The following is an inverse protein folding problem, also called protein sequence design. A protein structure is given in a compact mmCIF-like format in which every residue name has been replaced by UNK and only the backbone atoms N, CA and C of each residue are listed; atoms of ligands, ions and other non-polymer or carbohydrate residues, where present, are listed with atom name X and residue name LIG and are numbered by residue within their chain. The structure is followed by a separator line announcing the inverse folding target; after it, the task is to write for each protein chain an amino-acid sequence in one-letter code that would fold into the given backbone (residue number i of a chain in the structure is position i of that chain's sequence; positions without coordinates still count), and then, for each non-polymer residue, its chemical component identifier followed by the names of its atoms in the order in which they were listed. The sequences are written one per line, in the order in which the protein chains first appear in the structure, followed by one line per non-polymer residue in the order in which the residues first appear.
data_IF_929738167154
#
_entry.id   IF_929738167154
#
_cell.length_a   1.000
_cell.length_b   1.000
_cell.length_c   1.000
_cell.angle_alpha   90.00
_cell.angle_beta   90.00
_cell.angle_gamma   90.00
#
_symmetry.space_group_name_H-M   'P 1'
#
loop_
_entity.id
_entity.type
_entity.pdbx_description
1 polymer ?
#
# COMPACT_ATOMS: atom_id res chain seq x y z
N UNK A 1 -3.79 12.30 -5.45
CA UNK A 1 -4.42 12.07 -6.56
C UNK A 1 -5.34 12.97 -5.98
N UNK A 2 -6.13 14.23 -6.88
CA UNK A 2 -7.09 15.11 -6.14
C UNK A 2 -8.28 15.00 -7.65
N UNK A 3 -9.42 14.64 -7.18
CA UNK A 3 -10.61 14.40 -8.47
C UNK A 3 -10.72 16.27 -8.83
N UNK A 4 -11.91 15.52 -10.28
CA UNK A 4 -11.84 17.05 -11.20
C UNK A 4 -13.14 17.65 -10.37
N UNK A 5 -14.17 17.02 -9.86
CA UNK A 5 -15.21 17.67 -8.77
C UNK A 5 -14.93 16.79 -7.41
N UNK A 6 -14.61 17.95 -6.47
CA UNK A 6 -14.50 17.85 -5.00
C UNK A 6 -15.69 17.89 -4.42
N UNK A 7 -17.03 18.24 -5.09
CA UNK A 7 -18.11 18.47 -4.46
C UNK A 7 -19.26 17.78 -5.29
N UNK A 8 -20.28 16.96 -4.90
CA UNK A 8 -21.27 15.97 -5.86
C UNK A 8 -22.80 16.53 -4.93
N UNK A 9 -23.36 17.15 -5.44
CA UNK A 9 -24.80 17.29 -5.13
C UNK A 9 -25.55 15.68 -4.57
N UNK A 10 -26.66 15.96 -3.62
CA UNK A 10 -27.06 14.47 -3.38
C UNK A 10 -28.12 14.36 -4.36
N UNK A 11 -28.86 15.30 -5.13
CA UNK A 11 -29.73 14.81 -6.18
C UNK A 11 -29.03 14.43 -7.31
N UNK A 12 -27.87 14.75 -7.76
CA UNK A 12 -26.95 13.95 -9.07
C UNK A 12 -27.28 12.82 -8.54
N UNK A 13 -26.18 12.12 -7.30
CA UNK A 13 -26.03 10.87 -6.60
C UNK A 13 -27.47 9.79 -7.07
N UNK A 14 -28.41 10.39 -6.53
CA UNK A 14 -30.16 9.74 -6.48
C UNK A 14 -30.41 9.99 -8.08
N UNK A 15 -30.04 10.89 -8.99
CA UNK A 15 -30.30 10.55 -10.30
C UNK A 15 -29.36 9.31 -10.74
N UNK A 16 -28.14 9.80 -10.23
CA UNK A 16 -27.46 8.61 -11.13
C UNK A 16 -27.61 7.10 -10.69
N UNK A 17 -28.27 6.83 -9.04
CA UNK A 17 -28.69 5.61 -8.61
C UNK A 17 -29.48 4.95 -9.44
N UNK A 18 -31.06 6.35 -9.56
CA UNK A 18 -32.19 6.16 -10.43
C UNK A 18 -31.96 5.82 -11.92
N UNK A 19 -31.02 6.34 -12.05
CA UNK A 19 -31.00 6.06 -13.64
C UNK A 19 -30.01 4.07 -14.13
N UNK A 20 -29.47 3.85 -12.71
CA UNK A 20 -28.79 2.81 -12.86
C UNK A 20 -29.86 1.97 -12.45
N UNK A 21 -30.97 1.68 -11.81
CA UNK A 21 -32.21 1.23 -11.25
C UNK A 21 -32.89 1.00 -13.10
N UNK A 22 -33.17 2.12 -13.62
CA UNK A 22 -33.47 2.33 -15.03
C UNK A 22 -33.14 1.03 -15.38
N UNK A 23 -31.97 1.28 -15.88
CA UNK A 23 -30.95 -0.02 -16.91
C UNK A 23 -30.84 -1.77 -16.21
N UNK A 24 -31.63 -1.77 -15.07
CA UNK A 24 -31.72 -2.65 -14.52
C UNK A 24 -30.72 -3.37 -14.00
N UNK A 25 -29.44 -2.80 -13.14
CA UNK A 25 -28.14 -2.72 -12.65
C UNK A 25 -29.05 -3.62 -10.63
N UNK A 26 -28.93 -4.51 -10.66
CA UNK A 26 -29.27 -5.20 -9.33
C UNK A 26 -28.77 -4.41 -8.19
N UNK A 27 -29.74 -4.17 -7.16
CA UNK A 27 -29.73 -3.45 -5.74
C UNK A 27 -27.97 -4.06 -5.24
N UNK A 28 -27.50 -5.31 -5.28
CA UNK A 28 -26.36 -5.20 -4.95
C UNK A 28 -25.14 -5.07 -5.72
N UNK A 29 -25.20 -4.57 -6.65
CA UNK A 29 -24.34 -4.01 -7.76
C UNK A 29 -24.00 -2.18 -7.84
N UNK A 30 -24.82 -2.18 -7.35
CA UNK A 30 -25.52 -0.35 -7.20
C UNK A 30 -24.55 0.40 -6.34
N UNK A 31 -23.94 -0.16 -4.81
CA UNK A 31 -23.24 0.28 -4.13
C UNK A 31 -21.67 0.08 -4.41
N UNK A 32 -21.72 -1.24 -4.98
CA UNK A 32 -20.41 -1.38 -5.45
C UNK A 32 -19.92 -0.12 -6.65
N UNK A 33 -20.32 0.26 -7.51
CA UNK A 33 -20.49 0.72 -8.60
C UNK A 33 -20.69 2.65 -8.00
N UNK A 34 -21.02 2.23 -7.45
CA UNK A 34 -21.28 3.57 -6.79
C UNK A 34 -19.95 4.09 -5.85
N UNK A 35 -18.94 3.20 -4.81
CA UNK A 35 -17.68 3.47 -4.81
C UNK A 35 -16.55 3.66 -5.79
N UNK A 36 -16.87 2.97 -6.80
CA UNK A 36 -15.99 3.14 -8.77
C UNK A 36 -16.48 4.89 -9.21
N UNK A 37 -17.41 5.14 -9.17
CA UNK A 37 -18.39 6.03 -9.52
C UNK A 37 -17.52 7.12 -8.38
N UNK A 38 -17.71 7.35 -7.06
CA UNK A 38 -16.64 8.18 -6.40
C UNK A 38 -15.62 8.08 -5.94
N UNK A 39 -14.91 7.04 -6.92
CA UNK A 39 -13.31 7.27 -6.88
C UNK A 39 -12.74 6.13 -5.42
N UNK A 40 -12.35 5.12 -5.71
CA UNK A 40 -11.09 3.96 -5.55
C UNK A 40 -10.39 4.31 -5.87
N UNK A 41 -9.52 5.29 -4.72
CA UNK A 41 -7.87 5.92 -5.34
C UNK A 41 -6.92 4.99 -4.88
N UNK A 42 -6.68 3.42 -4.37
CA UNK A 42 -5.87 2.63 -4.43
C UNK A 42 -5.93 2.07 -5.47
N UNK A 43 -6.83 2.13 -6.42
CA UNK A 43 -7.03 1.41 -7.97
C UNK A 43 -7.03 2.53 -9.33
N UNK A 44 -6.87 3.18 -8.78
CA UNK A 44 -6.37 4.09 -9.94
C UNK A 44 -4.59 4.39 -10.16
N UNK A 45 -4.67 4.40 -11.52
CA UNK A 45 -3.12 4.90 -11.93
C UNK A 45 -3.10 6.50 -11.68
N UNK A 46 -1.71 7.02 -11.88
CA UNK A 46 -0.92 8.37 -12.02
C UNK A 46 -2.02 8.75 -13.29
N UNK A 47 -3.00 9.13 -13.81
CA UNK A 47 -3.67 9.10 -15.05
C UNK A 47 -5.11 9.21 -14.49
N UNK A 48 -5.40 8.99 -13.11
CA UNK A 48 -6.48 9.18 -12.74
C UNK A 48 -7.89 7.54 -13.45
N UNK A 49 -7.42 7.06 -13.64
CA UNK A 49 -8.08 5.98 -14.70
C UNK A 49 -7.75 4.51 -14.04
N UNK A 50 -8.64 3.51 -14.31
CA UNK A 50 -8.59 2.09 -13.26
C UNK A 50 -8.25 1.28 -14.60
N UNK A 51 -6.91 0.87 -14.37
CA UNK A 51 -6.21 0.08 -15.53
C UNK A 51 -6.51 -1.25 -15.48
N UNK A 52 -6.65 -1.98 -16.62
CA UNK A 52 -6.91 -3.66 -17.05
C UNK A 52 -6.29 -4.11 -15.77
N UNK A 53 -4.74 -3.97 -15.24
CA UNK A 53 -4.17 -4.92 -14.40
C UNK A 53 -5.05 -4.96 -13.00
N UNK A 54 -5.57 -4.12 -12.75
CA UNK A 54 -6.35 -4.12 -11.43
C UNK A 54 -7.82 -4.64 -11.52
N UNK A 55 -7.98 -5.07 -12.99
CA UNK A 55 -9.52 -5.43 -12.42
C UNK A 55 -9.52 -6.67 -11.91
N UNK A 56 -8.11 -6.97 -11.86
CA UNK A 56 -8.35 -8.39 -10.97
C UNK A 56 -8.61 -8.00 -9.41
N UNK A 57 -8.28 -6.72 -9.21
CA UNK A 57 -8.27 -6.51 -7.29
C UNK A 57 -9.69 -6.09 -7.03
N UNK A 58 -9.97 -5.24 -7.71
CA UNK A 58 -11.43 -4.20 -7.83
C UNK A 58 -12.75 -5.48 -7.71
N UNK A 59 -12.43 -6.38 -8.74
CA UNK A 59 -13.02 -7.53 -8.67
C UNK A 59 -13.47 -8.31 -7.07
N UNK A 60 -12.02 -8.52 -6.45
CA UNK A 60 -11.85 -8.94 -5.36
C UNK A 60 -12.64 -7.78 -3.87
N UNK A 61 -11.82 -7.11 -4.46
CA UNK A 61 -12.22 -6.32 -3.40
C UNK A 61 -14.02 -5.81 -3.11
N UNK A 62 -14.37 -5.88 -4.26
CA UNK A 62 -16.16 -5.26 -4.45
C UNK A 62 -17.13 -7.18 -4.53
N UNK A 63 -16.13 -7.65 -4.47
CA UNK A 63 -17.09 -8.89 -4.56
C UNK A 63 -17.64 -9.46 -5.48
N UNK A 64 -17.08 -9.33 -6.57
CA UNK A 64 -17.69 -9.35 -8.00
C UNK A 64 -17.50 -10.95 -8.28
N UNK A 65 -18.30 -11.69 -9.03
CA UNK A 65 -17.97 -13.22 -9.28
C UNK A 65 -17.27 -13.30 -10.15
N UNK A 66 -17.05 -12.62 -11.58
CA UNK A 66 -16.14 -12.95 -12.26
C UNK A 66 -15.53 -11.41 -12.55
N UNK A 67 -14.03 -10.82 -13.02
CA UNK A 67 -13.88 -10.06 -13.89
C UNK A 67 -14.82 -9.43 -14.80
N UNK A 68 -15.43 -10.16 -15.72
CA UNK A 68 -16.43 -10.01 -16.54
C UNK A 68 -17.37 -9.11 -15.83
N UNK A 69 -18.08 -10.12 -15.15
CA UNK A 69 -19.04 -9.33 -14.12
C UNK A 69 -18.85 -7.76 -13.88
N UNK A 70 -18.09 -7.94 -12.98
CA UNK A 70 -17.27 -6.42 -13.01
C UNK A 70 -17.45 -5.19 -14.80
N UNK A 71 -16.84 -6.05 -15.14
CA UNK A 71 -16.76 -5.15 -16.99
C UNK A 71 -18.03 -4.84 -16.91
N UNK A 72 -19.11 -5.66 -17.20
CA UNK A 72 -20.28 -5.60 -17.50
C UNK A 72 -21.28 -5.27 -16.39
N UNK A 73 -21.26 -5.12 -15.73
CA UNK A 73 -21.87 -3.78 -14.43
C UNK A 73 -21.42 -2.74 -15.26
N UNK A 74 -19.96 -2.02 -15.23
CA UNK A 74 -19.46 -0.94 -15.71
C UNK A 74 -20.04 -0.58 -16.90
N UNK A 75 -20.12 -1.37 -17.89
CA UNK A 75 -20.49 -1.24 -19.29
C UNK A 75 -22.02 -0.76 -19.34
N UNK A 76 -23.01 -1.66 -18.28
CA UNK A 76 -23.96 -1.40 -18.68
C UNK A 76 -24.58 -0.33 -17.94
N UNK A 77 -23.98 0.33 -16.75
CA UNK A 77 -24.72 1.57 -16.13
C UNK A 77 -24.09 2.69 -16.48
N UNK A 78 -23.49 2.62 -17.56
CA UNK A 78 -23.40 3.41 -18.65
C UNK A 78 -22.48 4.97 -18.26
N UNK A 79 -22.32 4.97 -16.81
CA UNK A 79 -21.65 5.96 -16.50
C UNK A 79 -19.99 6.28 -16.15
N UNK A 80 -19.54 5.41 -16.61
CA UNK A 80 -18.05 5.55 -17.15
C UNK A 80 -18.04 5.27 -18.16
N UNK A 81 -16.21 6.45 -18.27
CA UNK A 81 -15.69 6.17 -20.11
C UNK A 81 -15.14 5.19 -19.99
N UNK A 82 -14.51 4.57 -21.09
CA UNK A 82 -14.22 3.53 -21.66
C UNK A 82 -12.32 3.96 -22.17
N UNK A 83 -11.65 3.64 -21.95
CA UNK A 83 -10.02 3.50 -22.83
C UNK A 83 -10.13 2.40 -23.60
N UNK A 84 -10.05 2.38 -25.24
CA UNK A 84 -9.93 0.88 -25.76
C UNK A 84 -8.95 0.90 -26.37
N UNK A 85 -7.94 0.02 -27.20
CA UNK A 85 -7.34 -0.15 -27.50
C UNK A 85 -7.36 -0.44 -29.06
N UNK A 86 -7.21 0.72 -30.47
CA UNK A 86 -7.31 0.59 -31.12
C UNK A 86 -7.63 -0.56 -32.56
N UNK A 87 -6.53 -1.34 -32.01
CA UNK A 87 -6.11 -2.81 -32.87
C UNK A 87 -6.80 -4.01 -32.48
N UNK A 88 -7.69 -3.81 -31.21
CA UNK A 88 -7.91 -5.33 -30.62
C UNK A 88 -9.66 -5.08 -30.04
N UNK A 89 -10.20 -3.90 -29.43
CA UNK A 89 -11.35 -3.64 -29.22
C UNK A 89 -11.65 -3.88 -27.35
N UNK A 90 -10.53 -4.22 -27.06
CA UNK A 90 -10.53 -4.44 -25.55
C UNK A 90 -10.14 -3.47 -24.57
N UNK A 91 -10.84 -3.47 -23.76
CA UNK A 91 -10.87 -2.44 -22.77
C UNK A 91 -9.22 -2.33 -22.01
N UNK A 92 -8.63 -1.33 -22.35
CA UNK A 92 -7.34 -1.35 -20.98
C UNK A 92 -7.68 -0.30 -20.53
N UNK A 93 -8.60 0.68 -20.24
CA UNK A 93 -9.06 0.87 -19.09
C UNK A 93 -10.38 1.49 -18.54
N UNK A 94 -11.14 1.72 -17.77
CA UNK A 94 -12.14 2.60 -17.32
C UNK A 94 -11.86 3.64 -16.38
N UNK A 95 -12.76 4.83 -16.50
CA UNK A 95 -12.82 5.95 -16.05
C UNK A 95 -13.92 6.36 -15.45
N UNK A 96 -14.20 7.12 -13.50
CA UNK A 96 -14.85 7.94 -13.42
C UNK A 96 -14.82 9.06 -14.19
N UNK A 97 -16.36 10.05 -14.76
CA UNK A 97 -16.35 11.47 -14.79
C UNK A 97 -15.73 12.14 -13.60
N UNK A 98 -15.99 11.88 -12.40
CA UNK A 98 -15.54 12.57 -11.73
C UNK A 98 -14.03 12.78 -10.75
N UNK A 99 -13.33 11.98 -11.72
CA UNK A 99 -11.65 11.78 -11.78
C UNK A 99 -10.66 12.05 -13.03
N UNK A 100 -11.57 11.45 -13.92
CA UNK A 100 -11.20 11.85 -15.56
C UNK A 100 -11.99 12.67 -16.30
N UNK A 101 -11.42 14.06 -16.93
CA UNK A 101 -12.16 14.67 -18.38
C UNK A 101 -11.55 14.23 -19.56
N UNK A 102 -12.43 13.67 -20.49
CA UNK A 102 -11.37 13.31 -21.67
C UNK A 102 -11.90 13.92 -22.54
N UNK A 103 -11.55 15.62 -22.48
CA UNK A 103 -12.10 16.65 -23.41
C UNK A 103 -10.62 16.33 -24.49
N UNK A 104 -10.55 15.36 -24.87
CA UNK A 104 -9.57 15.12 -26.39
C UNK A 104 -10.34 13.92 -27.14
N UNK A 105 -11.87 13.44 -26.57
CA UNK A 105 -12.71 12.90 -27.45
C UNK A 105 -14.22 12.92 -27.36
N UNK A 106 -13.93 14.48 -27.00
CA UNK A 106 -15.57 15.16 -27.50
C UNK A 106 -15.82 15.67 -28.53
N UNK A 107 -14.77 15.58 -29.53
CA UNK A 107 -14.58 15.94 -31.00
C UNK A 107 -14.50 15.40 -32.16
N UNK A 108 -15.19 14.40 -32.59
CA UNK A 108 -15.33 13.46 -33.32
C UNK A 108 -16.82 13.54 -33.64
N UNK A 109 -17.86 13.73 -33.24
CA UNK A 109 -18.95 13.64 -33.39
C UNK A 109 -19.49 15.42 -33.51
N UNK A 110 -19.43 15.95 -34.63
CA UNK A 110 -19.79 16.92 -35.61
C UNK A 110 -19.20 18.00 -36.48
N UNK A 111 -19.51 18.04 -37.64
CA UNK A 111 -19.07 18.62 -38.34
C UNK A 111 -19.11 19.89 -38.55
N UNK A 112 -17.31 20.79 -38.81
CA UNK A 112 -18.13 21.97 -40.08
C UNK A 112 -16.34 22.48 -39.94
N UNK A 113 -15.52 22.68 -41.38
CA UNK A 113 -15.02 23.84 -41.70
C UNK A 113 -13.84 24.79 -40.90
N UNK A 114 -12.46 24.29 -41.51
CA UNK A 114 -11.44 25.02 -42.28
C UNK A 114 -11.19 26.49 -41.54
N UNK A 115 -9.98 26.95 -41.51
CA UNK A 115 -8.43 26.81 -41.29
C UNK A 115 -7.03 27.55 -40.65
N UNK A 116 -6.72 27.37 -40.26
CA UNK A 116 -5.54 28.89 -39.87
C UNK A 116 -4.23 27.83 -39.12
N UNK A 117 -3.18 27.91 -39.91
CA UNK A 117 -1.61 27.66 -39.09
C UNK A 117 -1.61 28.59 -37.94
N UNK A 118 0.13 28.30 -37.33
CA UNK A 118 0.85 27.19 -37.35
C UNK A 118 1.99 28.08 -35.88
N UNK A 119 2.68 27.08 -35.89
CA UNK A 119 3.89 26.89 -34.98
C UNK A 119 3.81 27.40 -33.28
N UNK A 120 4.61 26.95 -32.01
CA UNK A 120 6.02 27.00 -32.30
C UNK A 120 6.10 25.57 -31.10
N UNK A 121 7.08 25.02 -31.36
CA UNK A 121 7.79 23.66 -30.10
C UNK A 121 8.96 24.77 -29.80
N UNK A 122 9.44 24.48 -28.50
CA UNK A 122 10.86 24.48 -28.12
C UNK A 122 10.96 23.31 -27.22
N UNK A 123 11.37 22.47 -28.26
CA UNK A 123 12.82 21.62 -27.22
C UNK A 123 13.54 22.09 -27.17
N UNK A 124 14.15 22.13 -25.46
CA UNK A 124 14.78 21.49 -24.67
C UNK A 124 15.63 22.17 -23.32
N UNK A 125 16.36 21.77 -22.54
CA UNK A 125 16.36 20.55 -21.98
C UNK A 125 16.71 19.83 -20.50
N UNK A 126 16.76 18.52 -20.71
CA UNK A 126 17.44 17.61 -19.38
C UNK A 126 16.98 18.57 -17.92
N UNK A 127 16.29 18.32 -17.23
CA UNK A 127 16.44 18.10 -16.14
C UNK A 127 16.63 16.46 -15.44
N UNK A 128 17.88 15.89 -15.34
CA UNK A 128 18.77 15.36 -14.35
C UNK A 128 18.49 15.89 -12.63
N UNK A 129 17.52 15.53 -11.77
CA UNK A 129 17.73 15.75 -10.84
C UNK A 129 16.90 14.72 -9.85
N UNK A 130 17.42 13.62 -9.04
CA UNK A 130 17.18 13.32 -7.93
C UNK A 130 15.96 12.72 -7.36
N UNK A 131 15.72 11.45 -7.90
CA UNK A 131 14.86 10.24 -6.92
C UNK A 131 15.58 9.41 -6.78
N UNK A 132 17.21 8.91 -6.70
CA UNK A 132 17.55 7.68 -6.92
C UNK A 132 18.16 7.11 -5.09
N UNK A 133 18.01 8.04 -4.22
CA UNK A 133 18.55 8.26 -3.39
C UNK A 133 17.87 6.98 -2.04
N UNK A 134 17.56 5.88 -2.90
CA UNK A 134 17.11 4.80 -2.49
C UNK A 134 17.36 4.00 -1.12
N UNK A 135 17.24 4.89 -0.13
CA UNK A 135 17.49 3.69 1.57
C UNK A 135 18.75 3.04 1.43
N UNK A 136 19.16 3.79 3.01
CA UNK A 136 20.01 3.30 3.89
C UNK A 136 19.66 2.00 4.17
N UNK A 137 20.67 1.08 3.39
CA UNK A 137 20.55 -0.47 4.14
C UNK A 137 21.71 -0.10 5.54
N UNK A 138 22.75 0.68 5.74
CA UNK A 138 23.20 0.77 6.66
C UNK A 138 23.28 2.15 6.92
N UNK A 139 22.86 3.19 7.85
CA UNK A 139 23.41 4.43 8.39
C UNK A 139 24.59 3.84 9.57
N UNK A 140 25.66 4.06 8.88
CA UNK A 140 26.57 4.41 9.75
C UNK A 140 26.28 5.58 11.07
N UNK A 141 26.05 4.57 12.38
CA UNK A 141 26.32 5.49 13.67
C UNK A 141 27.66 5.39 14.39
N UNK A 142 27.64 6.42 14.10
CA UNK A 142 29.65 6.78 14.65
C UNK A 142 29.45 6.34 16.19
N UNK A 143 30.68 5.52 16.79
CA UNK A 143 31.08 5.56 17.89
C UNK A 143 30.52 6.22 18.95
N UNK A 144 29.36 5.63 19.57
CA UNK A 144 30.28 5.78 21.17
C UNK A 144 29.99 4.63 22.04
N UNK A 145 30.65 4.94 22.96
CA UNK A 145 30.67 3.98 24.45
C UNK A 145 29.37 4.16 25.16
N UNK A 146 29.38 3.35 26.39
CA UNK A 146 28.32 3.21 27.27
C UNK A 146 27.49 1.78 27.08
N UNK A 147 26.88 1.12 27.97
CA UNK A 147 27.15 0.90 29.16
C UNK A 147 26.54 -0.78 29.45
N UNK A 148 27.38 -1.31 30.28
CA UNK A 148 26.97 -2.37 30.70
C UNK A 148 26.03 -3.11 31.41
N UNK A 149 25.66 -4.06 31.20
CA UNK A 149 24.81 -5.19 32.76
C UNK A 149 23.28 -4.93 32.63
N UNK A 150 22.57 -5.79 33.25
CA UNK A 150 23.38 -7.35 33.90
C UNK A 150 22.78 -8.60 33.28
N UNK A 151 23.27 -9.60 33.87
CA UNK A 151 23.21 -11.62 33.81
C UNK A 151 21.89 -11.60 34.38
N UNK A 152 21.38 -12.96 34.54
CA UNK A 152 20.86 -13.97 34.66
C UNK A 152 20.02 -14.48 33.34
N UNK A 153 19.60 -16.15 33.28
CA UNK A 153 20.08 -17.16 33.83
C UNK A 153 20.19 -18.43 33.42
N UNK A 154 21.28 -19.32 33.23
CA UNK A 154 21.27 -20.54 32.73
C UNK A 154 20.82 -21.78 33.15
N UNK A 155 20.41 -23.19 33.44
CA UNK A 155 20.59 -23.43 32.33
C UNK A 155 19.04 -24.81 32.30
N UNK A 156 18.75 -24.98 31.09
CA UNK A 156 18.37 -26.52 31.45
C UNK A 156 18.03 -27.37 29.93
N UNK A 157 18.95 -28.08 30.09
CA UNK A 157 19.97 -29.45 28.59
C UNK A 157 18.59 -30.02 27.96
N UNK A 158 18.51 -30.16 26.69
CA UNK A 158 18.49 -31.31 26.26
C UNK A 158 18.64 -31.40 24.78
N UNK A 159 19.51 -32.71 24.42
CA UNK A 159 20.68 -32.67 23.16
C UNK A 159 19.81 -32.52 21.75
N UNK A 160 20.40 -31.43 21.04
CA UNK A 160 21.09 -31.96 19.75
C UNK A 160 22.29 -30.89 19.41
N UNK A 161 23.07 -32.02 18.95
CA UNK A 161 24.39 -31.01 18.36
C UNK A 161 24.49 -30.24 17.39
N UNK A 162 24.03 -28.96 17.66
CA UNK A 162 24.69 -27.45 16.85
C UNK A 162 25.48 -26.46 17.44
N UNK A 163 26.65 -26.76 17.00
CA UNK A 163 27.30 -26.36 17.81
C UNK A 163 26.68 -24.82 17.09
N UNK A 164 27.13 -23.77 18.23
CA UNK A 164 27.03 -22.01 17.47
C UNK A 164 27.51 -22.04 16.43
N UNK A 165 27.94 -22.17 15.35
CA UNK A 165 28.49 -21.22 13.96
C UNK A 165 28.14 -20.15 13.91
N UNK A 166 26.93 -19.47 14.20
CA UNK A 166 27.28 -18.18 14.25
C UNK A 166 28.15 -17.16 15.14
N UNK A 167 29.43 -17.13 14.57
CA UNK A 167 30.17 -16.21 14.96
C UNK A 167 30.33 -14.69 14.82
N UNK A 168 30.24 -13.41 15.86
CA UNK A 168 30.48 -12.66 15.54
C UNK A 168 30.85 -11.91 14.30
N UNK A 169 32.53 -12.51 13.97
CA UNK A 169 32.75 -12.38 12.86
C UNK A 169 32.24 -12.70 11.19
N UNK A 170 31.82 -14.01 11.49
CA UNK A 170 30.88 -14.51 10.52
C UNK A 170 29.38 -13.37 9.91
N UNK A 171 29.08 -12.92 11.39
CA UNK A 171 28.04 -12.06 10.99
C UNK A 171 28.36 -10.78 10.57
N UNK A 172 29.30 -10.19 10.84
CA UNK A 172 30.33 -8.95 10.35
C UNK A 172 30.35 -9.22 8.77
N UNK A 173 30.98 -10.35 9.07
CA UNK A 173 31.19 -10.52 7.42
C UNK A 173 30.09 -10.54 6.34
N UNK A 174 29.23 -11.30 6.81
CA UNK A 174 28.01 -11.14 5.99
C UNK A 174 27.05 -10.10 5.99
N UNK A 175 26.89 -8.94 6.68
CA UNK A 175 26.58 -7.68 7.13
C UNK A 175 27.31 -7.11 5.87
N UNK A 176 29.00 -6.85 6.01
CA UNK A 176 29.70 -6.46 4.61
C UNK A 176 28.83 -6.62 3.12
N UNK A 177 29.15 -7.76 3.09
CA UNK A 177 28.52 -9.03 1.84
C UNK A 177 27.64 -8.04 0.84
N UNK A 178 26.13 -8.05 1.90
CA UNK A 178 25.21 -7.19 1.73
C UNK A 178 25.44 -5.55 1.52
N UNK A 179 26.07 -4.85 2.30
CA UNK A 179 26.38 -3.87 2.39
C UNK A 179 27.34 -3.61 0.64
N UNK A 180 27.97 -4.23 0.69
CA UNK A 180 28.84 -4.39 -0.85
C UNK A 180 27.93 -4.67 -2.09
N UNK A 181 27.14 -5.27 -2.07
CA UNK A 181 25.44 -5.24 -3.27
C UNK A 181 24.81 -3.93 -3.48
N UNK A 182 24.86 -3.66 -1.84
CA UNK A 182 24.15 -2.31 -2.22
C UNK A 182 24.54 -0.77 -2.62
N UNK A 183 25.88 -1.24 -2.52
CA UNK A 183 26.46 0.13 -3.02
C UNK A 183 27.18 -0.15 -4.02
N UNK A 184 27.22 -1.13 -4.57
CA UNK A 184 27.27 -1.23 -6.13
C UNK A 184 26.15 -1.33 -7.03
N UNK A 185 25.83 -0.59 -8.10
CA UNK A 185 24.47 -0.31 -8.68
C UNK A 185 24.28 -1.24 -9.13
N UNK A 186 24.88 -1.97 -9.98
CA UNK A 186 24.76 -3.23 -10.60
C UNK A 186 24.46 -3.89 -9.93
N UNK A 187 24.86 -4.70 -8.94
CA UNK A 187 24.86 -5.89 -8.23
C UNK A 187 23.46 -5.47 -7.55
N UNK A 188 22.91 -4.48 -7.00
CA UNK A 188 21.91 -3.53 -6.55
C UNK A 188 21.17 -3.67 -7.77
N UNK A 189 20.64 -3.74 -8.70
CA UNK A 189 20.35 -3.53 -9.86
C UNK A 189 19.74 -5.05 -9.96
N UNK A 190 20.42 -6.19 -10.48
CA UNK A 190 20.41 -7.05 -10.52
C UNK A 190 19.81 -8.28 -9.35
N UNK A 191 19.89 -7.96 -8.33
CA UNK A 191 19.31 -9.05 -7.18
C UNK A 191 18.44 -8.10 -6.27
N UNK A 192 19.01 -7.14 -5.89
CA UNK A 192 17.94 -6.05 -5.02
C UNK A 192 16.30 -5.90 -5.66
N UNK A 193 16.96 -5.02 -6.83
CA UNK A 193 15.30 -4.22 -7.70
C UNK A 193 14.60 -5.52 -7.73
N UNK A 194 14.93 -6.78 -8.12
CA UNK A 194 13.97 -8.09 -8.42
C UNK A 194 13.21 -8.38 -6.98
N UNK A 195 13.69 -8.50 -6.25
CA UNK A 195 12.72 -8.43 -4.87
C UNK A 195 12.08 -7.47 -4.74
N UNK A 196 12.30 -6.13 -4.64
CA UNK A 196 11.97 -5.08 -4.30
C UNK A 196 10.49 -5.44 -5.31
N UNK A 197 10.19 -5.36 -6.48
CA UNK A 197 9.44 -5.24 -7.60
C UNK A 197 8.67 -6.79 -7.06
N UNK A 198 9.38 -7.93 -6.41
CA UNK A 198 8.35 -9.20 -6.47
C UNK A 198 7.37 -8.61 -5.18
N UNK A 199 7.82 -8.40 -3.80
CA UNK A 199 7.13 -7.59 -3.02
C UNK A 199 5.74 -6.98 -3.33
N UNK A 200 6.54 -5.54 -4.15
CA UNK A 200 5.81 -4.72 -4.77
C UNK A 200 4.37 -5.61 -5.42
N UNK A 201 4.45 -6.09 -6.12
CA UNK A 201 3.49 -6.71 -6.99
C UNK A 201 2.41 -7.83 -6.64
N UNK A 202 3.70 -8.56 -5.67
CA UNK A 202 2.70 -10.00 -5.30
C UNK A 202 2.20 -9.50 -4.28
N UNK A 203 2.68 -8.37 -3.33
CA UNK A 203 1.85 -7.77 -2.13
C UNK A 203 0.94 -6.50 -2.00
N UNK A 204 1.01 -6.08 -3.27
CA UNK A 204 0.16 -5.41 -3.56
C UNK A 204 1.13 -3.53 -2.77
N UNK A 205 2.35 -3.83 -2.72
CA UNK A 205 2.45 -2.88 -1.63
C UNK A 205 3.14 -1.40 -2.07
N UNK A 206 3.41 -0.12 -1.18
CA UNK A 206 3.91 0.79 -1.59
C UNK A 206 5.74 0.49 -1.84
N UNK A 207 6.26 1.61 -2.76
CA UNK A 207 7.82 0.82 -3.06
C UNK A 207 8.12 1.04 -1.61
N UNK A 208 7.59 2.05 -0.85
CA UNK A 208 8.68 2.02 0.35
C UNK A 208 8.75 1.01 1.64
N UNK A 209 7.17 0.24 1.62
CA UNK A 209 6.55 -0.99 2.40
C UNK A 209 7.60 -2.29 1.60
N UNK A 210 7.26 -2.40 0.56
CA UNK A 210 8.51 -3.29 -0.61
C UNK A 210 9.82 -3.02 0.12
N UNK A 211 10.43 -2.29 0.28
CA UNK A 211 11.92 -1.63 0.85
C UNK A 211 11.95 -2.27 2.53
N UNK A 212 11.19 -2.09 2.94
CA UNK A 212 10.95 -2.49 4.71
C UNK A 212 11.16 -4.41 4.54
N UNK A 213 10.43 -4.34 3.89
CA UNK A 213 10.20 -6.14 3.51
C UNK A 213 11.30 -6.92 3.15
N UNK A 214 12.31 -6.11 2.01
CA UNK A 214 13.35 -6.31 1.67
C UNK A 214 14.53 -6.45 2.52
N UNK A 215 14.06 -5.27 3.40
CA UNK A 215 15.11 -4.95 4.84
C UNK A 215 15.21 -6.30 5.82
N UNK A 216 14.00 -6.17 6.06
CA UNK A 216 13.62 -7.14 6.90
C UNK A 216 14.11 -8.93 6.54
N UNK A 217 13.92 -9.25 4.76
CA UNK A 217 14.47 -10.40 4.32
C UNK A 217 16.09 -10.57 4.54
N UNK A 218 16.88 -8.90 4.33
CA UNK A 218 18.51 -9.41 3.95
C UNK A 218 18.84 -9.36 6.06
N UNK A 219 18.19 -8.53 6.41
CA UNK A 219 18.85 -8.55 8.38
C UNK A 219 18.01 -9.36 9.11
N UNK A 220 17.29 -10.05 8.81
CA UNK A 220 16.80 -11.04 9.98
C UNK A 220 16.48 -12.97 9.30
N UNK A 221 16.68 -12.76 7.61
CA UNK A 221 16.69 -14.18 7.26
C UNK A 221 17.94 -14.56 7.19
N UNK A 222 18.14 -13.68 5.71
CA UNK A 222 19.76 -13.71 4.61
C UNK A 222 20.96 -13.95 5.79
N UNK A 223 21.25 -12.52 6.39
CA UNK A 223 22.31 -12.26 7.19
C UNK A 223 22.62 -13.27 7.67
N UNK A 224 21.48 -13.64 9.04
CA UNK A 224 22.47 -14.70 9.94
C UNK A 224 22.13 -16.12 9.42
N UNK A 225 21.57 -16.54 7.83
CA UNK A 225 21.58 -17.82 7.30
C UNK A 225 22.89 -17.96 6.56
N UNK A 226 23.70 -16.93 6.05
CA UNK A 226 24.63 -16.92 5.41
C UNK A 226 26.38 -16.73 6.87
N UNK A 227 25.59 -16.57 7.84
CA UNK A 227 26.72 -16.01 8.82
C UNK A 227 26.76 -17.56 9.65
N UNK A 228 25.48 -18.17 9.70
CA UNK A 228 25.71 -19.83 9.88
C UNK A 228 26.39 -20.84 9.32
N UNK A 229 26.49 -20.53 8.25
CA UNK A 229 27.50 -21.26 7.02
C UNK A 229 29.15 -21.39 7.11
N UNK A 230 29.96 -22.24 7.51
CA UNK A 230 31.23 -22.26 7.78
C UNK A 230 32.00 -22.27 6.20
N UNK A 231 31.11 -22.24 5.14
CA UNK A 231 32.05 -21.99 3.78
C UNK A 231 31.73 -20.75 3.59
N UNK A 232 30.73 -20.24 3.80
CA UNK A 232 30.73 -18.60 3.82
C UNK A 232 32.32 -17.67 3.79
N UNK A 233 32.60 -18.47 5.12
CA UNK A 233 34.07 -17.49 4.76
C UNK A 233 35.01 -17.84 3.74
N UNK A 234 34.67 -18.88 3.75
CA UNK A 234 35.99 -19.66 2.67
C UNK A 234 35.45 -19.55 1.71
N UNK A 235 34.51 -18.74 0.81
CA UNK A 235 34.22 -18.10 -0.81
C UNK A 235 34.38 -16.66 -0.70
N UNK A 236 34.95 -16.50 -2.03
CA UNK A 236 35.21 -15.48 -2.52
C UNK A 236 33.52 -14.52 -2.52
N UNK A 237 33.91 -13.36 -2.91
CA UNK A 237 32.35 -12.80 -3.73
C UNK A 237 31.54 -12.79 -4.57
N UNK A 238 32.21 -12.89 -5.76
CA UNK A 238 31.79 -14.11 -6.97
C UNK A 238 30.83 -15.17 -6.38
N UNK A 239 31.58 -16.21 -5.75
CA UNK A 239 30.78 -17.23 -5.36
C UNK A 239 29.59 -17.15 -4.25
N UNK A 240 29.83 -15.50 -3.77
CA UNK A 240 28.88 -15.99 -2.92
C UNK A 240 27.49 -15.15 -3.40
N UNK A 241 28.23 -14.74 -4.89
CA UNK A 241 26.66 -13.48 -5.36
C UNK A 241 26.18 -15.06 -6.20
N UNK A 242 26.84 -16.20 -6.55
CA UNK A 242 26.46 -16.99 -7.57
C UNK A 242 25.77 -18.11 -6.29
N UNK A 243 26.15 -18.12 -5.14
CA UNK A 243 25.42 -19.01 -4.27
C UNK A 243 23.88 -17.91 -3.64
N UNK A 244 23.87 -17.12 -3.54
CA UNK A 244 23.00 -15.99 -3.30
C UNK A 244 21.95 -16.45 -4.88
N UNK A 245 21.95 -16.15 -5.73
CA UNK A 245 21.12 -16.24 -6.33
C UNK A 245 20.58 -17.94 -6.76
N UNK A 246 21.34 -18.39 -6.28
CA UNK A 246 20.77 -19.84 -6.76
C UNK A 246 19.74 -20.20 -5.47
N UNK A 247 20.40 -19.61 -4.62
CA UNK A 247 19.12 -19.67 -3.39
C UNK A 247 17.88 -19.02 -3.37
N UNK A 248 17.99 -18.02 -4.08
CA UNK A 248 16.61 -17.23 -4.53
C UNK A 248 16.01 -17.93 -5.04
N UNK A 249 16.14 -18.80 -5.97
CA UNK A 249 15.50 -19.58 -7.07
C UNK A 249 15.49 -21.29 -6.54
N UNK A 250 15.72 -21.19 -5.24
CA UNK A 250 15.54 -22.38 -4.96
C UNK A 250 14.05 -22.75 -3.76
N UNK A 251 13.69 -23.69 -3.37
CA UNK A 251 12.57 -23.89 -2.90
C UNK A 251 12.14 -22.82 -1.40
N UNK A 252 13.90 -23.70 -0.51
CA UNK A 252 13.92 -22.38 0.48
C UNK A 252 14.18 -20.73 0.37
N UNK A 253 14.53 -20.35 -0.56
CA UNK A 253 14.77 -19.06 -0.98
C UNK A 253 13.03 -18.56 -0.89
N UNK A 254 12.16 -19.22 -1.65
CA UNK A 254 11.20 -18.87 -2.03
C UNK A 254 10.74 -18.61 -0.62
N UNK A 255 10.84 -19.77 -0.10
CA UNK A 255 9.92 -19.78 1.71
C UNK A 255 10.51 -18.62 2.51
N UNK A 256 12.17 -17.92 2.07
CA UNK A 256 12.21 -17.11 3.02
C UNK A 256 12.10 -15.76 2.53
N UNK A 257 11.55 -15.53 1.23
CA UNK A 257 10.87 -14.46 0.30
C UNK A 257 9.55 -14.34 1.37
N UNK A 258 8.93 -15.57 1.00
CA UNK A 258 7.42 -15.72 1.96
C UNK A 258 6.93 -15.34 3.38
N UNK A 259 7.95 -15.82 3.94
CA UNK A 259 8.15 -15.69 5.17
C UNK A 259 8.70 -13.90 5.84
N UNK A 260 9.27 -13.37 5.07
CA UNK A 260 9.74 -11.85 4.69
C UNK A 260 8.41 -11.01 4.34
N UNK A 261 7.33 -11.53 3.46
CA UNK A 261 6.16 -10.88 3.24
C UNK A 261 5.50 -11.29 4.53
N UNK A 262 5.42 -12.23 5.25
CA UNK A 262 4.41 -12.85 6.45
C UNK A 262 4.56 -11.73 7.63
N UNK A 263 6.22 -11.71 8.06
CA UNK A 263 6.75 -10.52 8.49
C UNK A 263 6.46 -9.14 8.73
N UNK A 264 6.39 -8.83 7.12
CA UNK A 264 5.99 -7.53 7.06
C UNK A 264 4.43 -7.23 7.21
N UNK A 265 3.46 -8.29 6.94
CA UNK A 265 2.43 -8.17 7.45
C UNK A 265 1.93 -8.09 8.70
N UNK A 266 2.48 -8.77 10.05
CA UNK A 266 2.37 -8.97 11.00
C UNK A 266 2.55 -7.37 11.63
N UNK A 267 3.99 -7.25 11.10
CA UNK A 267 4.42 -5.68 11.62
C UNK A 267 3.24 -4.72 11.57
N UNK A 268 2.88 -4.08 10.08
CA UNK A 268 2.21 -3.76 9.45
C UNK A 268 0.66 -3.63 10.42
N UNK A 269 0.27 -5.27 10.71
CA UNK A 269 -0.90 -4.88 11.72
C UNK A 269 -0.86 -4.60 12.95
N UNK A 270 0.25 -5.25 13.55
CA UNK A 270 0.26 -4.83 14.94
C UNK A 270 1.00 -3.21 14.88
N UNK A 271 1.37 -2.13 14.06
CA UNK A 271 1.33 -0.91 13.99
C UNK A 271 0.28 -0.07 13.66
N UNK A 272 -1.21 -0.73 12.69
CA UNK A 272 -1.94 0.00 13.21
C UNK A 272 -3.16 -0.49 14.16
N UNK A 273 -2.65 -1.88 14.74
CA UNK A 273 -3.62 -1.86 16.05
C UNK A 273 -2.70 -0.78 17.15
N UNK A 274 -1.55 -0.88 17.26
CA UNK A 274 -0.90 0.62 17.93
C UNK A 274 -1.27 1.61 17.85
N UNK A 275 -1.76 2.09 16.49
CA UNK A 275 -2.16 3.17 16.19
C UNK A 275 -3.49 3.47 16.50
N UNK A 276 -4.17 2.43 16.19
CA UNK A 276 -5.92 2.46 16.75
C UNK A 276 -5.62 2.67 18.41
N UNK A 277 -4.82 1.85 19.17
CA UNK A 277 -5.08 2.05 20.22
C UNK A 277 -4.42 3.25 21.29
N UNK A 278 -3.71 3.54 20.63
CA UNK A 278 -3.14 5.21 20.69
C UNK A 278 -4.14 5.89 20.57
N UNK A 279 -4.54 6.00 19.53
CA UNK A 279 -5.69 6.92 19.24
C UNK A 279 -6.94 7.23 20.36
N UNK A 280 -7.47 5.84 20.88
CA UNK A 280 -8.41 5.57 21.67
C UNK A 280 -8.27 5.42 22.58
N UNK A 281 -7.03 5.64 23.00
CA UNK A 281 -6.55 6.37 24.89
C UNK A 281 -6.09 7.81 25.09
N UNK A 282 -6.62 8.83 24.00
CA UNK A 282 -6.31 10.14 23.23
C UNK A 282 -7.82 10.96 24.15
N UNK A 283 -7.50 11.08 25.74
CA UNK A 283 -9.05 11.14 26.26
C UNK A 283 -8.53 12.89 26.90
N UNK A 284 -8.61 13.71 25.84
CA UNK A 284 -8.23 15.21 26.47
C UNK A 284 -9.04 16.14 27.21
N UNK A 285 -10.56 15.73 26.96
CA UNK A 285 -11.66 16.23 27.69
C UNK A 285 -12.57 15.26 28.55
N UNK A 286 -12.77 13.90 28.40
CA UNK A 286 -13.57 12.88 29.34
C UNK A 286 -12.79 11.88 29.39
N UNK A 287 -12.96 11.29 30.10
CA UNK A 287 -12.66 9.71 30.42
C UNK A 287 -13.38 8.94 28.90
N UNK A 288 -14.83 9.46 28.64
CA UNK A 288 -15.77 8.41 28.23
C UNK A 288 -16.19 8.79 26.96
N UNK A 289 -14.72 9.68 26.33
CA UNK A 289 -15.16 9.83 25.16
C UNK A 289 -13.42 9.96 24.64
N UNK A 290 -12.70 9.72 23.28
CA UNK A 290 -11.90 9.83 22.88
C UNK A 290 -11.77 10.55 21.98
N UNK A 291 -10.25 11.43 21.03
CA UNK A 291 -10.42 12.50 20.62
C UNK A 291 -9.27 11.81 19.59
N UNK A 292 -9.67 11.94 18.65
CA UNK A 292 -9.07 11.47 16.82
C UNK A 292 -7.78 12.50 16.69
N UNK A 293 -6.41 12.42 17.26
CA UNK A 293 -5.33 13.60 17.52
C UNK A 293 -4.94 14.06 15.73
N UNK A 294 -5.39 13.00 14.73
CA UNK A 294 -5.29 14.18 12.94
C UNK A 294 -6.33 15.61 12.67
N UNK A 295 -7.62 14.30 13.41
CA UNK A 295 -8.80 15.48 12.89
C UNK A 295 -9.60 16.36 13.96
N UNK A 296 -8.90 15.87 15.40
CA UNK A 296 -9.75 16.50 16.13
C UNK A 296 -10.85 16.47 16.24
N UNK A 297 -11.71 15.57 15.77
CA UNK A 297 -12.85 15.06 15.99
C UNK A 297 -13.07 13.93 17.60
N UNK A 298 -14.07 13.64 18.07
CA UNK A 298 -14.12 13.25 19.68
C UNK A 298 -15.17 12.16 18.83
N UNK A 299 -15.15 10.93 20.01
CA UNK A 299 -15.76 9.70 19.60
C UNK A 299 -15.93 9.67 20.78
N UNK A 300 -17.11 8.28 20.97
CA UNK A 300 -17.23 7.33 21.74
C UNK A 300 -17.96 5.97 21.78
N UNK A 301 -17.57 4.60 21.80
CA UNK A 301 -17.61 3.92 21.69
C UNK A 301 -19.86 3.45 21.97
N UNK A 302 -20.62 3.29 21.51
CA UNK A 302 -21.81 2.46 22.15
C UNK A 302 -22.01 1.17 21.44
N UNK A 303 -22.60 0.17 22.22
CA UNK A 303 -22.86 -1.04 22.24
C UNK A 303 -23.45 -1.07 21.10
N UNK A 304 -24.53 -0.49 20.76
CA UNK A 304 -25.15 -1.24 19.38
C UNK A 304 -24.79 -0.45 18.22
N UNK A 305 -25.05 1.21 18.19
CA UNK A 305 -23.79 1.73 16.76
C UNK A 305 -22.54 1.79 16.68
N UNK A 306 -21.79 1.05 17.87
CA UNK A 306 -20.50 1.52 17.42
C UNK A 306 -19.63 2.83 17.67
N UNK A 307 -18.43 3.04 16.79
CA UNK A 307 -18.10 4.35 17.06
C UNK A 307 -18.99 5.24 16.84
N UNK A 308 -19.20 6.33 17.29
CA UNK A 308 -20.28 7.44 17.07
C UNK A 308 -19.47 9.13 17.49
N UNK A 309 -19.47 9.55 16.45
CA UNK A 309 -18.83 10.81 16.31
C UNK A 309 -19.99 11.90 17.32
N UNK A 310 -19.06 12.48 18.24
CA UNK A 310 -19.54 13.88 19.02
C UNK A 310 -19.56 14.78 18.27
N UNK A 311 -20.37 16.28 17.78
CA UNK A 311 -20.49 16.99 17.32
C UNK A 311 -19.27 18.17 18.26
N UNK A 312 -18.68 18.96 16.92
CA UNK A 312 -17.56 19.84 18.52
C UNK A 312 -18.13 20.80 19.33
N UNK A 313 -19.44 21.18 18.83
CA UNK A 313 -20.39 22.04 20.17
C UNK A 313 -21.16 21.36 21.01
N UNK A 314 -20.95 20.09 20.90
CA UNK A 314 -21.35 19.24 22.12
C UNK A 314 -20.68 19.31 23.35
N UNK A 315 -21.17 19.22 24.93
CA UNK A 315 -20.97 19.11 25.97
C UNK A 315 -19.55 17.83 25.78
N UNK A 316 -18.53 17.62 26.71
CA UNK A 316 -17.58 16.20 27.20
C UNK A 316 -18.69 15.35 27.77
N UNK A 317 -18.22 14.53 27.06
CA UNK A 317 -19.47 12.95 27.39
C UNK A 317 -19.77 12.78 29.13
N UNK A 318 -20.88 12.78 29.69
CA UNK A 318 -20.81 12.73 31.39
C UNK A 318 -20.40 11.41 32.12
N UNK A 319 -21.03 10.49 31.32
CA UNK A 319 -20.48 9.23 31.48
C UNK A 319 -20.37 8.03 30.20
N UNK A 320 -20.03 7.32 30.82
CA UNK A 320 -19.84 5.72 29.74
C UNK A 320 -21.35 4.86 29.59
N UNK A 321 -22.65 5.60 30.30
CA UNK A 321 -23.47 5.33 29.49
C UNK A 321 -24.34 6.37 28.65
N UNK A 322 -24.00 7.57 28.68
CA UNK A 322 -24.60 8.63 27.90
C UNK A 322 -24.66 8.38 26.68
N UNK A 323 -25.44 9.20 25.93
CA UNK A 323 -26.01 8.04 24.51
C UNK A 323 -26.19 10.00 23.89
N UNK A 324 -25.36 10.14 22.70
CA UNK A 324 -25.61 11.25 21.91
C UNK A 324 -27.06 11.49 21.32
N UNK A 325 -27.81 12.37 21.85
CA UNK A 325 -29.14 12.80 20.89
C UNK A 325 -29.17 13.40 19.71
N UNK A 326 -28.75 12.83 18.65
CA UNK A 326 -29.13 14.39 17.27
C UNK A 326 -29.62 14.94 17.26
N UNK A 327 -31.41 14.65 17.82
CA UNK A 327 -32.40 15.76 17.69
C UNK A 327 -32.57 16.31 18.78
N UNK A 328 -32.25 16.30 20.40
CA UNK A 328 -31.82 17.25 20.85
C UNK A 328 -30.97 17.56 21.47
N UNK A 329 -29.80 17.48 20.64
CA UNK A 329 -28.70 17.56 21.04
C UNK A 329 -27.89 17.73 21.87
N UNK A 330 -28.21 16.92 22.99
CA UNK A 330 -28.06 16.32 24.40
C UNK A 330 -27.64 15.17 24.44
N UNK A 331 -26.92 15.14 25.53
CA UNK A 331 -26.79 13.91 26.51
C UNK A 331 -27.88 12.65 26.89
N UNK A 332 -28.11 11.89 26.66
CA UNK A 332 -29.34 11.28 27.29
C UNK A 332 -28.99 9.82 28.19
#
# INVERSE_FOLDING_TARGET
MKALKTTISITELQKTIGLWKKRKITDSAIPKLLNLYLGLTPYMNSEQVYPVENFYDIRLSLRFTTTQALIEAVKNCQSFGFIQNEDRKQITAFYSPLWHDNESEKLTNETDIQPGLPQILPQTPAQTSAVDNIYNIYTKGSSSSEELSPTGDTPLDDNSDKKNIVTPESLAAAKEFFHLINEDSAQKAQILTPLINWFQTHEGLTRKHACENLVYMVNELLIPYFASQARFMKSNHTGRLCWLNNLLKSAHGQHLLNDAARGGRQKREQAAQENRTNQRNNHPLSEFEWTDPESGMRFYDDVDEGTVNIPEEAQPRPSAKAIWNVLSNQWT
#
